data_IF_474141173380
#
_entry.id   IF_474141173380
#
_cell.length_a   1.000
_cell.length_b   1.000
_cell.length_c   1.000
_cell.angle_alpha   90.00
_cell.angle_beta   90.00
_cell.angle_gamma   90.00
#
_symmetry.space_group_name_H-M   'P 1'
#
loop_
_entity.id
_entity.type
_entity.pdbx_description
1 polymer ?
#
# COMPACT_ATOMS: atom_id res chain seq x y z
N UNK A 1 -4.46 -8.87 -13.07
CA UNK A 1 -5.31 -8.80 -11.65
C UNK A 1 -5.60 -7.64 -11.71
N UNK A 2 -6.64 -6.76 -10.12
CA UNK A 2 -6.85 -5.78 -10.29
C UNK A 2 -7.20 -5.45 -9.05
N UNK A 3 -5.82 -4.44 -8.21
CA UNK A 3 -6.04 -4.72 -7.21
C UNK A 3 -6.82 -3.05 -6.45
N UNK A 4 -7.72 -2.87 -5.50
CA UNK A 4 -8.34 -2.05 -5.59
C UNK A 4 -7.73 -1.12 -3.92
N UNK A 5 -7.08 -0.67 -3.42
CA UNK A 5 -6.97 0.36 -2.39
C UNK A 5 -8.38 1.46 -2.01
N UNK A 6 -9.37 0.91 -1.25
CA UNK A 6 -10.20 2.25 -0.80
C UNK A 6 -10.20 3.10 0.74
N UNK A 7 -9.61 3.78 0.84
CA UNK A 7 -9.02 4.37 2.01
C UNK A 7 -10.57 5.22 2.52
N UNK A 8 -10.70 4.25 3.76
CA UNK A 8 -11.70 4.37 4.45
C UNK A 8 -11.50 5.51 5.64
N UNK A 9 -10.54 5.81 6.27
CA UNK A 9 -10.16 6.17 7.26
C UNK A 9 -8.63 7.10 7.73
N UNK A 10 -8.72 8.83 6.99
CA UNK A 10 -8.02 9.46 7.05
C UNK A 10 -7.72 10.25 7.98
N UNK A 11 -6.64 9.74 9.21
CA UNK A 11 -6.63 10.75 10.08
C UNK A 11 -5.32 11.34 9.99
N UNK A 12 -5.06 11.97 11.14
CA UNK A 12 -3.57 13.80 10.50
C UNK A 12 -2.48 12.66 10.90
N UNK A 13 -2.14 11.28 10.79
CA UNK A 13 -0.94 10.57 11.38
C UNK A 13 -0.75 9.72 10.14
N UNK A 14 -1.85 8.67 9.99
CA UNK A 14 -2.09 7.82 9.25
C UNK A 14 -3.80 7.40 8.83
N UNK A 15 -3.23 6.32 7.74
CA UNK A 15 -5.03 6.55 6.90
C UNK A 15 -4.83 4.88 6.71
N UNK A 16 -6.24 4.45 7.23
CA UNK A 16 -6.60 2.91 6.92
C UNK A 16 -7.02 2.79 5.78
N UNK A 17 -7.35 1.87 5.20
CA UNK A 17 -7.96 1.40 3.94
C UNK A 17 -8.47 -0.05 3.51
N UNK A 18 -9.11 -0.51 2.62
CA UNK A 18 -9.16 -1.83 2.30
C UNK A 18 -8.75 -2.48 1.20
N UNK A 19 -8.06 -3.61 0.97
CA UNK A 19 -7.13 -3.89 -0.12
C UNK A 19 -8.51 -4.97 -0.55
N UNK A 20 -8.81 -5.00 -1.76
CA UNK A 20 -9.27 -5.89 -3.06
C UNK A 20 -8.77 -6.02 -4.12
N UNK A 21 -9.05 -7.51 -4.24
CA UNK A 21 -8.19 -8.81 -5.36
C UNK A 21 -9.46 -8.63 -6.06
N UNK A 22 -9.21 -8.39 -7.71
CA UNK A 22 -10.73 -8.45 -8.35
C UNK A 22 -11.93 -8.36 -8.19
N UNK A 23 -12.04 -7.29 -6.94
CA UNK A 23 -13.14 -7.41 -6.53
C UNK A 23 -13.43 -7.70 -4.81
N UNK A 24 -12.77 -8.65 -4.18
CA UNK A 24 -12.97 -9.39 -3.46
C UNK A 24 -11.97 -9.40 -2.20
N UNK A 25 -12.41 -8.34 -0.71
CA UNK A 25 -11.94 -8.22 0.00
C UNK A 25 -10.94 -9.37 0.38
N UNK A 26 -9.58 -8.57 0.41
CA UNK A 26 -8.30 -9.42 0.82
C UNK A 26 -7.97 -8.89 2.31
N UNK A 27 -7.66 -7.81 2.48
CA UNK A 27 -7.00 -7.37 4.23
C UNK A 27 -7.44 -5.37 4.22
N UNK A 28 -6.84 -5.52 5.32
CA UNK A 28 -7.00 -3.86 5.20
C UNK A 28 -5.41 -3.40 4.92
N UNK A 29 -5.40 -2.36 4.79
CA UNK A 29 -3.95 -1.53 4.53
C UNK A 29 -3.65 -0.30 5.67
N UNK A 30 -2.50 -0.06 5.72
CA UNK A 30 -1.92 1.23 6.36
C UNK A 30 -0.96 2.45 5.85
N UNK A 31 -1.25 3.53 5.63
CA UNK A 31 -0.51 4.21 4.93
C UNK A 31 -0.10 5.55 5.87
N UNK A 32 0.88 6.06 5.56
CA UNK A 32 1.34 7.58 5.95
C UNK A 32 -0.26 8.32 5.79
N UNK A 33 -0.36 9.72 6.12
CA UNK A 33 -0.85 10.85 6.38
C UNK A 33 -1.64 11.14 4.09
N UNK A 34 -2.70 11.37 4.17
CA UNK A 34 -3.22 11.87 3.06
C UNK A 34 -2.97 13.22 3.15
N UNK A 35 -2.57 13.54 1.95
CA UNK A 35 -1.82 15.06 1.80
C UNK A 35 -2.49 15.06 0.13
N UNK A 36 -3.12 16.48 0.12
CA UNK A 36 -3.86 17.22 -0.88
C UNK A 36 -2.69 17.79 -1.59
N UNK A 37 -1.80 16.75 -2.27
CA UNK A 37 -0.60 17.60 -3.35
C UNK A 37 -0.99 18.61 -4.05
N UNK A 38 -1.81 19.08 -4.59
CA UNK A 38 -2.26 20.55 -5.25
C UNK A 38 -1.85 21.60 -4.88
N UNK A 39 -2.58 21.37 -3.25
CA UNK A 39 -2.83 22.72 -2.20
C UNK A 39 -1.42 22.32 -1.28
N UNK A 40 -0.80 21.63 -0.87
CA UNK A 40 0.11 21.51 0.27
C UNK A 40 1.47 20.59 -0.10
N UNK A 41 2.83 20.64 0.21
CA UNK A 41 3.80 20.71 0.26
C UNK A 41 3.53 18.71 0.69
N UNK A 42 4.59 18.03 -0.22
CA UNK A 42 4.83 16.56 0.48
C UNK A 42 5.53 16.91 1.57
N UNK A 43 5.35 16.01 2.45
CA UNK A 43 6.31 15.82 3.65
C UNK A 43 7.03 14.33 3.60
N UNK A 44 8.14 14.19 3.13
CA UNK A 44 9.05 13.68 3.07
C UNK A 44 8.85 12.57 4.22
N UNK A 45 9.06 11.14 4.34
CA UNK A 45 8.83 10.20 4.85
C UNK A 45 7.40 10.14 6.00
N UNK A 46 6.44 10.48 5.43
CA UNK A 46 5.02 11.17 6.02
C UNK A 46 3.62 11.17 5.07
N UNK A 47 3.95 11.30 4.04
CA UNK A 47 2.92 10.98 3.11
C UNK A 47 2.64 10.54 2.23
N UNK A 48 1.22 10.11 2.23
CA UNK A 48 0.68 9.01 1.17
C UNK A 48 0.62 9.31 -0.13
N UNK A 49 0.78 7.84 -1.15
CA UNK A 49 0.99 8.34 -2.46
C UNK A 49 -0.47 8.81 -2.78
N UNK A 50 -0.30 9.65 -3.86
CA UNK A 50 -1.67 10.29 -4.66
C UNK A 50 -2.37 9.30 -5.11
N UNK A 51 -3.71 9.59 -5.49
CA UNK A 51 -4.91 8.43 -6.04
C UNK A 51 -4.24 8.39 -7.44
N UNK A 52 -5.10 7.42 -7.93
CA UNK A 52 -4.43 6.96 -9.45
C UNK A 52 -4.62 5.61 -9.54
N UNK A 53 -4.18 4.91 -10.90
CA UNK A 53 -4.26 3.60 -10.81
C UNK A 53 -2.45 3.57 -11.29
N UNK A 54 -2.00 2.93 -10.92
CA UNK A 54 -0.34 2.26 -11.25
C UNK A 54 -0.23 0.63 -11.56
N UNK A 55 0.90 0.49 -12.54
CA UNK A 55 1.08 -0.96 -12.75
C UNK A 55 2.30 -1.41 -11.73
N UNK A 56 2.03 -2.42 -11.50
CA UNK A 56 2.15 -3.31 -10.12
C UNK A 56 3.41 -4.21 -10.79
N UNK A 57 4.74 -4.63 -10.49
CA UNK A 57 5.62 -5.72 -10.92
C UNK A 57 6.03 -6.21 -9.51
N UNK A 58 6.23 -7.55 -9.10
CA UNK A 58 6.90 -7.85 -8.14
C UNK A 58 8.61 -7.98 -8.39
N UNK A 59 9.70 -7.53 -7.70
CA UNK A 59 10.77 -7.07 -7.72
C UNK A 59 10.92 -7.52 -6.28
N UNK A 60 12.85 -7.69 -6.34
CA UNK A 60 13.54 -7.67 -5.36
C UNK A 60 13.61 -6.66 -5.04
N UNK A 61 13.48 -6.52 -3.64
CA UNK A 61 13.89 -4.93 -3.12
C UNK A 61 14.86 -4.89 -1.98
N UNK A 62 15.49 -3.98 -2.54
CA UNK A 62 16.79 -3.85 -2.08
C UNK A 62 16.79 -3.58 -0.58
N UNK A 63 15.90 -2.88 -0.46
CA UNK A 63 15.94 -2.56 1.42
C UNK A 63 15.19 -3.46 2.18
N UNK A 64 14.45 -4.32 1.93
CA UNK A 64 14.04 -5.41 2.25
C UNK A 64 14.80 -7.20 2.06
N UNK A 65 14.96 -7.01 0.81
CA UNK A 65 15.93 -8.14 0.33
C UNK A 65 15.52 -9.52 0.57
N UNK A 66 13.54 -8.82 -0.22
CA UNK A 66 13.12 -10.33 -0.84
C UNK A 66 12.28 -9.61 -1.49
N UNK A 67 11.13 -10.22 -2.48
CA UNK A 67 10.39 -10.16 -3.38
C UNK A 67 9.29 -8.91 -2.92
N UNK A 68 8.90 -7.97 -3.44
CA UNK A 68 7.88 -7.77 -2.89
C UNK A 68 7.28 -6.90 -4.27
N UNK A 69 6.41 -6.41 -3.98
CA UNK A 69 5.09 -5.69 -5.10
C UNK A 69 5.69 -4.20 -5.24
N UNK A 70 5.92 -3.82 -6.41
CA UNK A 70 6.67 -2.41 -6.70
C UNK A 70 5.56 -1.37 -7.67
N UNK A 71 5.10 -0.21 -7.39
CA UNK A 71 4.53 0.52 -8.28
C UNK A 71 5.14 1.43 -8.99
N UNK A 72 4.45 0.96 -9.99
CA UNK A 72 5.57 1.83 -10.98
C UNK A 72 4.79 3.74 -11.40
N UNK A 73 5.74 4.60 -11.50
CA UNK A 73 5.41 5.96 -12.21
C UNK A 73 4.57 6.39 -11.12
N UNK A 74 4.80 6.14 -10.11
CA UNK A 74 3.72 6.94 -9.02
C UNK A 74 5.01 8.29 -8.71
N UNK A 75 3.46 9.66 -9.26
CA UNK A 75 4.03 11.20 -9.36
C UNK A 75 4.38 11.32 -7.64
N UNK A 76 5.71 12.49 -7.61
CA UNK A 76 6.67 12.31 -6.43
C UNK A 76 6.92 11.54 -5.84
N UNK A 77 6.76 10.50 -5.77
CA UNK A 77 7.42 8.89 -5.27
C UNK A 77 8.30 8.00 -5.87
N UNK A 78 9.49 7.36 -5.21
CA UNK A 78 9.97 6.52 -6.00
C UNK A 78 10.33 4.93 -4.70
N UNK A 79 10.33 4.02 -5.42
CA UNK A 79 10.37 2.79 -4.79
C UNK A 79 9.26 2.77 -3.73
N UNK A 80 7.79 2.99 -4.25
CA UNK A 80 6.88 2.87 -3.32
C UNK A 80 6.68 1.66 -3.80
N UNK A 81 6.44 0.65 -2.57
CA UNK A 81 5.61 -0.99 -2.22
C UNK A 81 4.92 -1.33 -1.61
N UNK A 82 4.31 -2.68 -1.33
CA UNK A 82 3.32 -3.05 -0.91
C UNK A 82 4.55 -3.92 -0.13
N UNK A 83 4.51 -3.83 1.64
CA UNK A 83 4.97 -4.53 2.41
C UNK A 83 4.71 -4.79 3.78
N UNK A 84 5.29 -5.65 4.49
CA UNK A 84 5.14 -5.44 6.39
C UNK A 84 5.09 -4.41 6.89
N UNK A 85 4.51 -4.28 7.93
CA UNK A 85 4.93 -3.28 9.37
C UNK A 85 3.45 -3.29 10.17
N UNK A 86 3.76 -2.34 11.16
CA UNK A 86 2.06 -2.12 12.13
C UNK A 86 2.01 -0.54 12.01
N UNK A 87 2.48 0.28 11.92
CA UNK A 87 2.16 1.44 12.40
C UNK A 87 2.94 2.18 10.99
N UNK A 88 2.19 3.89 11.13
CA UNK A 88 3.25 4.39 10.05
C UNK A 88 3.91 4.77 10.67
N UNK A 89 4.83 4.49 11.38
CA UNK A 89 6.16 4.64 11.91
C UNK A 89 6.96 3.68 10.63
N UNK A 90 6.51 2.62 10.40
CA UNK A 90 7.07 1.44 9.93
C UNK A 90 7.10 1.63 7.75
N UNK A 91 6.28 3.20 7.90
CA UNK A 91 6.55 2.91 6.29
C UNK A 91 7.19 4.34 5.83
N UNK A 92 7.38 5.11 4.67
CA UNK A 92 7.72 6.42 4.30
C UNK A 92 7.13 5.91 2.84
N UNK A 93 5.66 6.24 2.83
CA UNK A 93 4.68 6.52 1.40
C UNK A 93 4.30 4.89 1.24
N UNK A 94 4.84 4.02 1.53
CA UNK A 94 4.44 2.77 1.19
C UNK A 94 3.37 2.07 1.60
N UNK A 95 2.43 1.20 1.30
CA UNK A 95 1.41 0.71 1.85
C UNK A 95 1.62 -0.81 2.68
N UNK A 96 1.26 -0.46 3.87
CA UNK A 96 1.26 -1.72 4.44
C UNK A 96 -0.03 -2.36 4.67
N UNK A 97 0.15 -4.09 4.36
CA UNK A 97 -0.53 -4.51 4.75
C UNK A 97 -0.89 -5.69 6.09
N UNK A 98 -2.71 -5.81 6.19
CA UNK A 98 -2.79 -6.50 7.61
C UNK A 98 -4.24 -6.63 8.25
N UNK A 99 -4.75 -6.65 9.18
CA UNK A 99 -5.83 -6.55 9.40
C UNK A 99 -5.40 -5.21 10.79
N UNK A 100 -6.66 -4.73 10.25
CA UNK A 100 -6.83 -3.06 11.26
C UNK A 100 -7.67 -3.35 12.69
N UNK A 101 -7.43 -4.53 13.59
CA UNK A 101 -8.38 -4.47 14.65
C UNK A 101 -7.64 -3.99 15.96
N UNK A 102 -7.13 -3.09 16.00
CA UNK A 102 -6.15 -1.97 17.00
C UNK A 102 -6.40 -0.74 16.06
N UNK A 103 -6.70 0.35 16.68
CA UNK A 103 -6.48 1.88 16.45
C UNK A 103 -4.96 2.11 15.26
N UNK A 104 -5.13 2.68 14.65
CA UNK A 104 -3.57 2.94 14.12
C UNK A 104 -2.66 1.91 13.97
N UNK A 105 -3.24 0.55 14.07
CA UNK A 105 -2.35 -0.44 13.76
C UNK A 105 -2.94 -1.34 12.08
N UNK A 106 -1.99 -2.27 11.97
CA UNK A 106 -2.44 -3.60 11.26
C UNK A 106 -1.59 -4.73 11.58
N UNK A 107 -2.36 -5.76 11.46
CA UNK A 107 -2.03 -7.17 12.83
C UNK A 107 -2.13 -7.98 11.56
N UNK A 108 -1.12 -9.42 11.89
CA UNK A 108 -0.74 -10.36 10.88
C UNK A 108 -0.38 -9.86 9.27
N UNK A 109 0.51 -9.31 9.43
CA UNK A 109 1.16 -8.14 8.52
C UNK A 109 2.16 -9.07 7.36
N UNK A 110 3.22 -9.37 7.95
CA UNK A 110 3.76 -10.46 7.40
C UNK A 110 3.09 -11.53 6.82
N UNK A 111 2.19 -12.26 6.90
CA UNK A 111 1.65 -13.35 6.62
C UNK A 111 0.71 -12.60 5.54
N UNK A 112 0.17 -11.97 5.57
CA UNK A 112 -0.86 -10.76 4.68
C UNK A 112 0.41 -10.55 3.50
N UNK A 113 1.36 -10.12 3.41
CA UNK A 113 2.56 -9.84 2.49
C UNK A 113 2.71 -10.64 1.48
N UNK A 114 2.98 -11.98 2.25
CA UNK A 114 3.29 -13.60 2.07
C UNK A 114 2.29 -13.76 1.24
N UNK A 115 0.96 -13.95 1.61
CA UNK A 115 0.00 -14.32 0.64
C UNK A 115 -0.50 -13.42 -0.45
N UNK A 116 -0.35 -12.12 -0.53
CA UNK A 116 -0.62 -11.53 -1.53
C UNK A 116 0.96 -11.63 -2.82
N UNK A 117 1.97 -11.53 -2.44
CA UNK A 117 3.24 -11.65 -3.25
C UNK A 117 2.98 -13.14 -3.81
N UNK A 118 2.61 -14.06 -3.16
CA UNK A 118 2.32 -15.45 -3.22
C UNK A 118 1.30 -15.78 -4.53
N UNK A 119 0.20 -14.57 -4.23
CA UNK A 119 -0.74 -14.90 -5.56
C UNK A 119 -0.26 -13.97 -6.51
N UNK A 120 0.64 -13.31 -6.58
CA UNK A 120 1.06 -12.61 -7.47
C UNK A 120 1.57 -13.10 -8.36
N UNK A 121 2.82 -14.06 -7.56
CA UNK A 121 3.81 -14.49 -8.25
C UNK A 121 2.90 -16.16 -8.77
N UNK A 122 1.80 -16.51 -8.51
CA UNK A 122 1.57 -17.77 -8.88
C UNK A 122 0.14 -17.27 -9.97
N UNK A 123 -0.45 -16.22 -10.12
CA UNK A 123 -1.38 -16.26 -10.93
C UNK A 123 -0.59 -15.67 -12.57
N UNK A 124 0.57 -15.32 -12.62
CA UNK A 124 2.06 -14.50 -13.94
C UNK A 124 1.15 -13.85 -14.46
N UNK A 125 -0.41 -12.86 -14.12
CA UNK A 125 -1.15 -12.05 -14.97
C UNK A 125 -0.32 -10.32 -14.68
N UNK A 126 -0.87 -9.70 -15.73
CA UNK A 126 -0.35 -8.20 -15.21
C UNK A 126 -0.99 -7.70 -14.22
N UNK A 127 -0.96 -6.66 -13.24
CA UNK A 127 -1.20 -6.55 -12.37
C UNK A 127 -1.42 -4.74 -12.30
N UNK A 128 -2.53 -4.34 -11.73
CA UNK A 128 -2.77 -3.08 -11.44
C UNK A 128 -3.13 -2.48 -9.85
N UNK A 129 -3.09 -1.49 -9.58
CA UNK A 129 -3.88 -1.01 -8.46
C UNK A 129 -4.27 0.22 -8.59
N UNK A 130 -5.64 0.34 -7.89
CA UNK A 130 -6.06 1.80 -7.90
C UNK A 130 -6.22 2.13 -6.50
N UNK A 131 -5.56 3.54 -6.12
CA UNK A 131 -5.45 3.74 -4.62
C UNK A 131 -6.54 5.26 -5.24
N UNK A 132 -8.04 5.13 -4.19
CA UNK A 132 -9.22 5.80 -4.60
C UNK A 132 -9.01 6.48 -2.64
N UNK A 133 -9.33 7.73 -2.94
CA UNK A 133 -10.07 8.68 -1.41
C UNK A 133 -11.64 8.08 -1.37
N UNK A 134 -12.14 7.56 -0.28
CA UNK A 134 -13.81 7.10 -0.14
C UNK A 134 -14.35 8.30 -0.07
#
# INVERSE_FOLDING_TARGET
MKLLVRRTAMKETYTIGKLYVDGEYFCDTLEDRVRDLAKEKKVAGQTAIPEGTYIVSVTMSPRFGRLLPLLHDVPQFTGVRIHSGNTARDTEGCILVGYNREKGKVLDSRKMETRLVNLMIDRHENIEITIRNY
#
